data_IF_756093803432
#
_entry.id   IF_756093803432
#
_cell.length_a   1.000
_cell.length_b   1.000
_cell.length_c   1.000
_cell.angle_alpha   90.00
_cell.angle_beta   90.00
_cell.angle_gamma   90.00
#
_symmetry.space_group_name_H-M   'P 1'
#
loop_
_entity.id
_entity.type
_entity.pdbx_description
1 polymer ?
#
# COMPACT_ATOMS: atom_id res chain seq x y z
N UNK A 1 13.78 26.94 -17.33
CA UNK A 1 12.83 26.12 -18.37
C UNK A 1 11.60 25.16 -17.24
N UNK A 2 10.81 25.10 -17.96
CA UNK A 2 9.32 24.57 -16.75
C UNK A 2 9.53 23.03 -16.51
N UNK A 3 9.26 23.14 -14.82
CA UNK A 3 9.62 21.83 -14.52
C UNK A 3 7.91 21.13 -15.34
N UNK A 4 8.33 19.59 -15.71
CA UNK A 4 7.53 18.79 -16.36
C UNK A 4 6.43 18.46 -15.11
N UNK A 5 5.26 18.71 -14.83
CA UNK A 5 4.39 18.24 -13.58
C UNK A 5 3.89 16.93 -14.44
N UNK A 6 3.91 16.13 -15.21
CA UNK A 6 3.52 14.64 -15.22
C UNK A 6 5.08 14.05 -14.09
N UNK A 7 3.79 13.91 -12.87
CA UNK A 7 4.22 13.35 -11.53
C UNK A 7 4.93 12.14 -12.16
N UNK A 8 6.04 11.54 -12.41
CA UNK A 8 6.81 10.17 -12.66
C UNK A 8 6.79 9.43 -11.50
N UNK A 9 5.82 9.82 -10.68
CA UNK A 9 5.08 9.08 -9.48
C UNK A 9 3.57 8.79 -9.22
N UNK A 10 3.23 7.33 -9.05
CA UNK A 10 2.51 7.18 -9.36
C UNK A 10 0.86 8.01 -8.42
N UNK A 11 0.31 9.22 -8.27
CA UNK A 11 -0.56 10.14 -7.69
C UNK A 11 -1.38 9.03 -7.34
N UNK A 12 -1.82 8.10 -7.86
CA UNK A 12 -2.80 7.24 -7.37
C UNK A 12 -2.14 6.27 -6.48
N UNK A 13 -3.23 5.64 -5.73
CA UNK A 13 -2.60 4.43 -4.73
C UNK A 13 -2.26 3.02 -5.60
N UNK A 14 -1.11 2.68 -5.62
CA UNK A 14 0.00 1.72 -6.33
C UNK A 14 -0.02 0.52 -5.40
N UNK A 15 0.07 -0.57 -5.54
CA UNK A 15 0.39 -1.42 -4.64
C UNK A 15 1.37 -2.90 -5.68
N UNK A 16 2.57 -3.18 -5.54
CA UNK A 16 2.63 -4.40 -5.31
C UNK A 16 2.69 -5.29 -4.77
N UNK A 17 2.08 -6.82 -5.02
CA UNK A 17 1.88 -8.04 -4.28
C UNK A 17 3.51 -9.09 -5.20
N UNK A 18 4.21 -9.66 -4.18
CA UNK A 18 5.06 -10.58 -4.16
C UNK A 18 4.76 -11.79 -3.39
N UNK A 19 4.07 -12.79 -4.36
CA UNK A 19 3.48 -14.35 -3.93
C UNK A 19 4.93 -14.77 -3.57
N UNK A 20 4.49 -15.55 -2.54
CA UNK A 20 5.85 -16.94 -2.29
C UNK A 20 5.69 -17.71 -3.53
N UNK A 21 6.71 -18.60 -2.96
CA UNK A 21 6.38 -19.59 -4.31
C UNK A 21 6.14 -21.07 -3.75
N UNK A 22 5.37 -21.00 -2.21
CA UNK A 22 5.25 -21.95 -1.93
C UNK A 22 3.47 -22.12 -1.65
N UNK A 23 2.96 -20.38 -2.10
CA UNK A 23 1.61 -20.14 -2.07
C UNK A 23 0.76 -21.22 -2.95
N UNK A 24 -0.19 -21.27 -2.31
CA UNK A 24 -1.72 -22.17 -2.64
C UNK A 24 -2.90 -21.56 -3.07
N UNK A 25 -3.77 -21.80 -3.76
CA UNK A 25 -4.94 -21.24 -4.15
C UNK A 25 -5.63 -20.87 -2.95
N UNK A 26 -5.54 -21.61 -1.98
CA UNK A 26 -6.62 -21.51 -0.55
C UNK A 26 -5.37 -20.88 0.23
N UNK A 27 -3.90 -21.05 -0.16
CA UNK A 27 -3.11 -20.52 1.12
C UNK A 27 -2.25 -19.32 0.21
N UNK A 28 -3.00 -18.21 -0.33
CA UNK A 28 -2.13 -17.22 -0.59
C UNK A 28 -1.18 -16.77 0.04
N UNK A 29 -0.01 -16.66 0.17
CA UNK A 29 0.78 -16.44 1.11
C UNK A 29 2.00 -15.45 0.08
N UNK A 30 2.19 -14.16 1.21
CA UNK A 30 2.95 -13.51 0.43
C UNK A 30 3.46 -11.84 0.79
N UNK A 31 3.82 -10.89 0.09
CA UNK A 31 3.86 -9.60 0.59
C UNK A 31 3.54 -8.71 -0.17
N UNK A 32 2.57 -7.67 0.12
CA UNK A 32 2.02 -6.44 0.04
C UNK A 32 2.72 -5.85 0.20
N UNK A 33 3.24 -4.71 -1.07
CA UNK A 33 3.72 -3.28 -0.61
C UNK A 33 2.99 -1.88 -1.42
N UNK A 34 3.03 -0.95 -0.65
CA UNK A 34 2.17 0.22 -1.14
C UNK A 34 3.69 0.99 -1.67
N UNK A 35 3.26 1.43 -3.27
CA UNK A 35 4.48 2.66 -3.75
C UNK A 35 4.49 3.87 -3.40
N UNK A 36 3.34 4.63 -2.78
CA UNK A 36 3.16 5.60 -2.34
C UNK A 36 4.00 6.18 -1.15
N UNK A 37 3.34 5.44 -0.15
CA UNK A 37 3.83 5.23 1.18
C UNK A 37 4.94 4.10 1.86
N UNK A 38 4.98 3.23 0.84
CA UNK A 38 6.34 2.75 1.49
C UNK A 38 6.12 1.95 2.43
N UNK A 39 5.02 1.69 2.81
CA UNK A 39 4.45 0.32 3.66
C UNK A 39 4.42 -1.24 3.06
N UNK A 40 4.97 -1.83 4.05
CA UNK A 40 4.78 -3.11 3.54
C UNK A 40 4.13 -3.91 4.99
N UNK A 41 3.82 -5.33 4.54
CA UNK A 41 2.37 -6.37 5.27
C UNK A 41 3.05 -7.50 4.27
N UNK A 42 3.15 -8.50 5.02
CA UNK A 42 3.20 -10.19 4.98
C UNK A 42 1.17 -10.40 5.75
N UNK A 43 1.06 -11.50 4.21
CA UNK A 43 -0.43 -12.18 4.31
C UNK A 43 -0.14 -13.51 4.12
N UNK A 44 -1.07 -14.23 5.17
CA UNK A 44 -0.90 -15.89 4.48
C UNK A 44 -1.94 -16.24 4.02
N UNK A 45 -3.45 -15.01 3.43
CA UNK A 45 -4.44 -15.32 3.13
C UNK A 45 -4.99 -14.15 2.14
N UNK A 46 -5.56 -15.03 1.19
CA UNK A 46 -6.48 -13.40 0.16
C UNK A 46 -7.37 -12.80 1.08
N UNK A 47 -7.93 -13.23 2.32
CA UNK A 47 -8.47 -12.14 2.90
C UNK A 47 -8.07 -11.21 3.96
N UNK A 48 -6.63 -11.77 4.86
CA UNK A 48 -5.80 -10.84 4.89
C UNK A 48 -5.25 -9.78 3.97
N UNK A 49 -5.05 -9.78 2.75
CA UNK A 49 -4.47 -9.39 1.88
C UNK A 49 -5.79 -7.97 1.53
N UNK A 50 -6.66 -8.66 1.31
CA UNK A 50 -8.41 -7.63 1.38
C UNK A 50 -8.41 -7.10 2.34
N UNK A 51 -8.08 -7.39 3.34
CA UNK A 51 -8.11 -6.42 4.83
C UNK A 51 -6.92 -5.47 5.20
N UNK A 52 -5.36 -5.39 4.67
CA UNK A 52 -4.46 -5.05 4.77
C UNK A 52 -4.55 -3.86 3.60
N UNK A 53 -5.34 -4.12 2.54
CA UNK A 53 -5.64 -2.94 1.27
C UNK A 53 -7.13 -2.11 1.90
N UNK A 54 -8.06 -2.69 2.50
CA UNK A 54 -8.67 -1.90 2.93
C UNK A 54 -8.80 -1.06 4.25
N UNK A 55 -7.63 -1.27 4.90
CA UNK A 55 -7.24 -0.54 6.08
C UNK A 55 -6.48 0.62 5.31
N UNK A 56 -5.56 0.59 4.38
CA UNK A 56 -4.69 1.45 4.13
C UNK A 56 -5.58 2.57 2.98
N UNK A 57 -6.36 1.50 2.56
CA UNK A 57 -7.62 2.84 2.01
C UNK A 57 -8.55 3.68 2.93
N UNK A 58 -8.84 2.98 3.94
CA UNK A 58 -9.51 3.38 4.86
C UNK A 58 -8.30 4.74 5.37
N UNK A 59 -6.92 4.74 5.55
CA UNK A 59 -6.10 5.56 6.64
C UNK A 59 -5.63 6.74 5.78
N UNK A 60 -6.37 7.60 5.06
CA UNK A 60 -6.40 8.26 3.87
C UNK A 60 -4.88 8.55 3.62
N UNK A 61 -4.55 9.55 2.50
CA UNK A 61 -3.11 10.29 2.17
C UNK A 61 -3.06 11.48 2.92
N UNK A 62 -2.46 10.68 4.74
CA UNK A 62 -1.86 11.85 5.51
C UNK A 62 -3.36 12.49 5.87
N UNK A 63 -4.00 11.99 6.92
CA UNK A 63 -3.87 13.26 8.24
C UNK A 63 -2.78 13.71 8.93
N UNK A 64 -2.51 14.89 8.71
CA UNK A 64 -1.16 15.37 9.45
C UNK A 64 -1.60 15.06 10.42
N UNK A 65 -0.86 15.15 12.28
CA UNK A 65 -1.41 15.55 13.48
C UNK A 65 -2.19 16.93 13.40
N UNK A 66 -3.46 16.84 13.47
CA UNK A 66 -3.95 17.96 13.84
C UNK A 66 -3.56 18.16 15.51
N UNK A 67 -2.52 19.32 15.69
CA UNK A 67 -2.41 19.17 16.88
C UNK A 67 -0.85 19.52 17.16
N UNK A 68 -0.79 21.02 17.75
CA UNK A 68 -0.28 21.73 18.16
C UNK A 68 0.75 22.50 17.82
N UNK A 69 0.71 23.50 17.31
CA UNK A 69 1.34 25.18 17.57
C UNK A 69 1.19 25.69 18.89
N UNK A 70 2.04 26.23 19.49
CA UNK A 70 1.70 26.59 21.31
C UNK A 70 1.54 28.44 20.68
#
# INVERSE_FOLDING_TARGET
MPFQPESKYPNRRSYVIKVRNDAQPDALAGRLENLVTGQQREFASGRELLDSIARDLAAGPGDPPSGGEP
#
